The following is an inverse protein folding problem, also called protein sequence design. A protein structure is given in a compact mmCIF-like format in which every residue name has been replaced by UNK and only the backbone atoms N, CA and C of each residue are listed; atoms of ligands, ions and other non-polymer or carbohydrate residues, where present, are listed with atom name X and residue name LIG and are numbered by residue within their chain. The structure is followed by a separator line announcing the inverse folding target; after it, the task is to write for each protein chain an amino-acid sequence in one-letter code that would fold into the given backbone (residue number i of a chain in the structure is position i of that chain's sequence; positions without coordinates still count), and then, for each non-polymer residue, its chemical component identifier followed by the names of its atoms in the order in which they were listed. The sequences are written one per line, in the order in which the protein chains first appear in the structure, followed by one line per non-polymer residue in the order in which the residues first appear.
data_IF_973807401576
#
_entry.id   IF_973807401576
#
_cell.length_a   1.000
_cell.length_b   1.000
_cell.length_c   1.000
_cell.angle_alpha   90.00
_cell.angle_beta   90.00
_cell.angle_gamma   90.00
#
_symmetry.space_group_name_H-M   'P 1'
#
loop_
_entity.id
_entity.type
_entity.pdbx_description
1 polymer ?
#
# COMPACT_ATOMS: atom_id res chain seq x y z
N UNK A 1 -10.69 14.44 -14.83
CA UNK A 1 -11.06 15.35 -15.51
C UNK A 1 -12.14 14.30 -16.48
N UNK A 2 -13.09 15.90 -16.72
CA UNK A 2 -14.47 15.29 -17.26
C UNK A 2 -14.32 15.22 -18.96
N UNK A 3 -14.80 14.28 -19.97
CA UNK A 3 -14.20 14.30 -20.75
C UNK A 3 -14.66 15.51 -21.48
N UNK A 4 -13.97 16.12 -22.95
CA UNK A 4 -14.23 17.77 -23.69
C UNK A 4 -14.73 17.17 -24.55
N UNK A 5 -15.55 17.78 -25.27
CA UNK A 5 -16.17 17.56 -26.23
C UNK A 5 -15.97 18.78 -27.47
N UNK A 6 -15.68 18.58 -28.87
CA UNK A 6 -14.67 19.30 -30.11
C UNK A 6 -15.89 18.69 -31.45
N UNK A 7 -16.22 19.50 -31.39
CA UNK A 7 -17.28 19.57 -32.95
C UNK A 7 -16.67 19.93 -33.95
N UNK A 8 -15.91 19.54 -34.90
CA UNK A 8 -15.59 20.03 -36.16
C UNK A 8 -16.42 20.12 -37.26
N UNK A 9 -16.02 21.04 -37.70
CA UNK A 9 -17.46 21.54 -38.67
C UNK A 9 -16.58 21.83 -40.58
N UNK A 10 -17.24 21.24 -41.17
CA UNK A 10 -16.96 21.43 -42.47
C UNK A 10 -16.62 22.92 -43.00
N UNK A 11 -16.24 23.50 -43.74
CA UNK A 11 -15.88 24.52 -44.08
C UNK A 11 -16.83 25.26 -44.74
N UNK A 12 -18.23 24.18 -45.78
CA UNK A 12 -19.34 24.29 -46.21
C UNK A 12 -20.64 24.27 -45.28
N UNK A 13 -20.51 24.01 -43.78
CA UNK A 13 -21.37 23.73 -43.17
C UNK A 13 -22.38 22.31 -42.91
N UNK A 14 -21.76 21.60 -44.26
CA UNK A 14 -22.50 20.13 -44.47
C UNK A 14 -22.06 19.00 -43.68
N UNK A 15 -20.81 19.18 -42.90
CA UNK A 15 -20.67 17.96 -42.37
C UNK A 15 -20.03 18.42 -40.61
N UNK A 16 -20.60 17.78 -39.66
CA UNK A 16 -20.13 17.77 -38.38
C UNK A 16 -19.71 16.76 -38.23
N UNK A 17 -18.65 16.41 -37.32
CA UNK A 17 -18.57 15.59 -36.31
C UNK A 17 -17.94 15.68 -34.70
N UNK A 18 -18.47 15.37 -33.93
CA UNK A 18 -18.14 15.56 -32.59
C UNK A 18 -16.92 14.43 -31.98
N UNK A 19 -15.64 14.35 -31.93
CA UNK A 19 -14.59 14.01 -30.86
C UNK A 19 -15.02 14.65 -29.36
N UNK A 20 -14.67 12.71 -28.71
CA UNK A 20 -14.72 12.97 -27.20
C UNK A 20 -13.05 12.86 -26.98
N UNK A 21 -12.58 13.88 -26.32
CA UNK A 21 -10.89 13.99 -26.23
C UNK A 21 -11.34 13.54 -24.24
N UNK A 22 -11.17 12.30 -23.97
CA UNK A 22 -10.66 12.36 -22.38
C UNK A 22 -8.83 12.06 -22.19
N UNK A 23 -8.76 12.56 -21.34
CA UNK A 23 -7.50 12.68 -20.60
C UNK A 23 -7.66 11.41 -19.89
N UNK A 24 -7.12 10.49 -20.20
CA UNK A 24 -6.95 9.42 -18.93
C UNK A 24 -5.50 9.44 -18.47
N UNK A 25 -5.37 9.98 -17.24
CA UNK A 25 -4.03 9.59 -16.70
C UNK A 25 -4.11 8.12 -16.72
N UNK A 26 -2.32 8.13 -17.22
CA UNK A 26 -2.03 6.49 -17.25
C UNK A 26 -1.49 6.47 -15.88
N UNK A 27 -1.64 6.41 -14.75
CA UNK A 27 -1.38 6.36 -13.54
C UNK A 27 -0.58 4.96 -14.17
N UNK A 28 0.53 4.43 -14.70
CA UNK A 28 1.17 3.27 -14.71
C UNK A 28 1.73 3.20 -13.31
N UNK A 29 1.73 2.23 -12.26
CA UNK A 29 2.38 2.11 -11.50
C UNK A 29 3.53 1.35 -11.42
N UNK A 30 4.36 1.62 -11.32
CA UNK A 30 6.13 0.47 -11.32
C UNK A 30 5.21 -0.69 -11.34
N UNK A 31 5.82 -1.83 -11.68
CA UNK A 31 5.81 -3.14 -11.46
C UNK A 31 7.01 -3.94 -11.11
N UNK A 32 8.36 -3.16 -10.50
CA UNK A 32 9.43 -3.64 -10.14
C UNK A 32 9.66 -2.55 -9.23
N UNK A 33 9.54 -3.02 -8.12
CA UNK A 33 10.24 -2.14 -6.83
C UNK A 33 11.61 -2.47 -5.99
N UNK A 34 12.42 -1.99 -6.19
CA UNK A 34 13.22 -2.01 -5.64
C UNK A 34 13.81 -1.53 -3.92
N UNK A 35 13.30 -0.62 -3.65
CA UNK A 35 13.41 0.25 -2.37
C UNK A 35 14.64 1.12 -2.49
N UNK A 36 15.29 1.43 -3.58
CA UNK A 36 16.44 1.54 -3.49
C UNK A 36 16.89 3.68 -3.36
N UNK A 37 15.21 3.90 -3.80
CA UNK A 37 15.28 5.33 -4.06
C UNK A 37 14.10 5.69 -2.96
N UNK A 38 14.66 7.27 -2.61
CA UNK A 38 13.84 8.22 -1.62
C UNK A 38 13.27 9.27 -2.28
N UNK A 39 12.15 9.72 -2.00
CA UNK A 39 11.69 11.25 -2.31
C UNK A 39 12.76 12.33 -1.73
N UNK A 40 13.53 13.23 -2.38
CA UNK A 40 14.05 14.11 -1.34
C UNK A 40 12.66 15.51 -0.96
N UNK A 41 12.35 15.60 0.26
CA UNK A 41 11.78 16.22 0.68
C UNK A 41 12.11 16.74 2.10
N UNK A 42 12.77 18.00 2.59
CA UNK A 42 13.77 18.55 3.25
C UNK A 42 12.52 18.84 4.20
N UNK A 43 10.91 18.89 4.42
CA UNK A 43 9.97 19.38 5.06
C UNK A 43 9.59 18.21 6.23
N UNK A 44 9.96 17.35 5.58
CA UNK A 44 9.74 15.98 6.95
C UNK A 44 10.68 15.39 6.83
N UNK A 45 11.11 14.19 7.93
CA UNK A 45 11.61 13.95 8.65
C UNK A 45 11.94 12.06 8.37
N UNK A 46 10.95 11.76 7.91
CA UNK A 46 10.94 9.92 7.42
C UNK A 46 11.39 10.00 6.11
N UNK A 47 11.43 8.69 5.97
CA UNK A 47 11.48 7.95 4.25
C UNK A 47 10.24 8.25 3.56
N UNK A 48 9.97 8.84 1.97
CA UNK A 48 8.79 8.26 1.02
C UNK A 48 9.95 7.46 -0.15
N UNK A 49 9.40 6.37 -0.11
CA UNK A 49 9.88 5.44 -1.15
C UNK A 49 9.40 5.50 -2.75
N UNK A 50 10.01 5.86 -3.64
CA UNK A 50 9.64 6.46 -4.89
C UNK A 50 10.56 5.21 -6.09
N UNK A 51 9.36 4.76 -6.73
CA UNK A 51 9.87 3.50 -7.43
C UNK A 51 10.09 4.72 -9.49
N UNK A 52 10.55 4.02 -10.46
CA UNK A 52 10.25 4.52 -11.43
C UNK A 52 9.04 3.53 -12.41
N UNK A 53 8.16 4.42 -13.04
CA UNK A 53 7.34 3.83 -13.54
C UNK A 53 7.64 3.19 -14.71
N UNK A 54 6.92 2.62 -15.76
CA UNK A 54 7.44 2.08 -17.37
C UNK A 54 7.36 3.26 -18.59
N UNK A 55 6.58 4.03 -18.54
CA UNK A 55 6.78 5.46 -18.95
C UNK A 55 7.44 6.07 -18.59
N UNK A 56 8.79 5.48 -17.46
CA UNK A 56 9.91 6.82 -17.05
C UNK A 56 9.54 7.61 -15.67
N UNK A 57 8.18 7.92 -15.62
CA UNK A 57 7.54 8.79 -14.61
C UNK A 57 8.15 8.14 -13.18
N UNK A 58 7.17 8.66 -12.12
CA UNK A 58 7.86 8.26 -10.68
C UNK A 58 6.68 7.61 -9.85
N UNK A 59 6.38 6.87 -9.27
CA UNK A 59 5.70 6.25 -8.49
C UNK A 59 6.15 6.35 -6.72
N UNK A 60 4.88 6.93 -6.13
CA UNK A 60 5.72 7.22 -4.80
C UNK A 60 4.23 6.24 -3.53
N UNK A 61 5.08 5.71 -3.08
CA UNK A 61 4.37 5.03 -1.74
C UNK A 61 3.80 6.00 -0.88
N UNK A 62 2.50 5.13 -0.58
CA UNK A 62 2.15 5.73 0.98
C UNK A 62 2.61 4.84 2.34
N UNK A 63 2.33 5.64 3.45
CA UNK A 63 3.16 4.81 4.58
C UNK A 63 2.25 5.76 5.90
N UNK A 64 1.84 5.63 6.97
CA UNK A 64 1.76 5.61 8.10
C UNK A 64 2.48 7.02 8.93
N UNK A 65 3.71 7.23 8.14
CA UNK A 65 4.58 7.79 8.44
C UNK A 65 4.49 9.28 9.09
N UNK A 66 3.53 9.99 8.67
CA UNK A 66 2.92 11.23 8.35
C UNK A 66 1.95 11.58 9.81
N UNK A 67 0.90 10.28 10.12
CA UNK A 67 0.52 10.07 11.18
C UNK A 67 1.32 9.96 12.64
N UNK A 68 1.91 9.63 12.78
CA UNK A 68 3.06 9.54 14.10
C UNK A 68 4.37 11.05 13.59
N UNK A 69 4.18 11.76 12.71
CA UNK A 69 5.54 12.60 12.78
C UNK A 69 5.35 13.88 13.91
N UNK A 70 4.27 13.96 14.31
CA UNK A 70 4.20 14.52 15.95
C UNK A 70 4.76 14.29 17.23
N UNK A 71 5.08 12.61 17.37
CA UNK A 71 4.97 12.18 18.40
C UNK A 71 6.81 12.04 18.37
N UNK A 72 6.86 11.45 16.51
CA UNK A 72 8.41 11.59 16.41
C UNK A 72 9.09 12.77 16.11
N UNK A 73 8.46 14.37 16.31
CA UNK A 73 9.42 15.37 16.48
C UNK A 73 10.67 15.37 16.84
N UNK A 74 11.88 15.35 15.98
CA UNK A 74 13.10 15.90 16.32
C UNK A 74 14.02 14.20 16.33
N UNK A 75 13.09 13.36 15.84
CA UNK A 75 13.28 12.20 15.62
C UNK A 75 14.18 11.94 14.39
N UNK A 76 15.15 11.19 13.57
CA UNK A 76 15.34 11.05 12.13
C UNK A 76 15.01 9.49 11.61
N UNK A 77 15.09 9.59 10.53
CA UNK A 77 13.86 8.54 9.26
C UNK A 77 13.89 7.12 10.19
N UNK A 78 15.07 6.59 10.19
CA UNK A 78 15.49 5.31 10.96
C UNK A 78 14.50 5.19 12.49
N UNK A 79 13.99 6.18 13.48
CA UNK A 79 13.05 6.03 14.29
C UNK A 79 11.80 5.74 13.59
N UNK A 80 11.37 6.12 12.27
CA UNK A 80 9.59 5.68 11.92
C UNK A 80 9.55 4.59 11.73
N UNK A 81 8.21 4.06 11.72
CA UNK A 81 7.83 2.61 11.54
C UNK A 81 8.44 2.09 10.12
N UNK A 82 8.40 3.13 9.15
CA UNK A 82 8.67 2.68 7.66
C UNK A 82 10.18 3.66 7.42
N UNK A 83 10.98 3.06 6.91
CA UNK A 83 12.38 3.36 7.13
C UNK A 83 13.07 2.31 5.55
N UNK A 84 13.97 3.04 5.37
CA UNK A 84 14.94 2.31 4.42
C UNK A 84 15.94 2.19 5.19
N UNK A 85 16.49 0.28 4.85
CA UNK A 85 17.93 -0.23 5.66
C UNK A 85 18.65 -0.46 4.79
N UNK A 86 19.98 -0.60 5.18
CA UNK A 86 21.08 -0.73 4.15
C UNK A 86 21.28 -2.12 3.72
N UNK A 87 20.47 -3.14 4.45
CA UNK A 87 20.71 -4.73 4.39
C UNK A 87 19.76 -4.99 3.54
N UNK A 88 19.69 -5.11 2.33
CA UNK A 88 18.88 -5.46 1.48
C UNK A 88 19.07 -6.75 1.14
N UNK A 89 18.15 -7.80 0.61
CA UNK A 89 18.88 -8.89 -0.84
C UNK A 89 19.20 -8.23 -1.72
N UNK A 90 19.49 -6.78 -2.57
CA UNK A 90 19.95 -6.61 -2.83
C UNK A 90 20.13 -5.21 -2.68
N UNK A 91 20.95 -4.32 -2.62
CA UNK A 91 21.22 -3.00 -2.57
C UNK A 91 20.60 -2.38 -0.57
N UNK A 92 19.56 -1.50 -0.92
CA UNK A 92 18.74 -1.64 0.36
C UNK A 92 17.61 -2.11 0.27
N UNK A 93 16.40 -2.02 1.14
CA UNK A 93 15.20 -2.52 1.36
C UNK A 93 13.91 -1.67 2.17
N UNK A 94 13.06 -1.94 2.34
CA UNK A 94 12.22 -1.92 2.68
C UNK A 94 12.11 -2.24 4.51
N UNK A 95 11.93 -1.43 5.33
CA UNK A 95 11.60 -1.96 6.92
C UNK A 95 11.30 -1.29 7.15
N UNK A 96 9.81 -2.00 7.58
CA UNK A 96 8.77 -1.57 8.78
C UNK A 96 8.73 -2.38 10.32
N UNK A 97 8.90 -1.41 10.73
CA UNK A 97 8.93 -1.93 12.85
C UNK A 97 7.60 -1.58 13.18
N UNK A 98 7.00 -2.35 13.99
CA UNK A 98 6.28 -2.13 14.93
C UNK A 98 6.80 -1.06 15.92
N UNK A 99 6.43 0.04 16.28
CA UNK A 99 6.81 1.01 17.10
C UNK A 99 5.75 0.99 18.90
N UNK A 100 6.39 1.73 19.94
CA UNK A 100 5.60 2.22 20.39
C UNK A 100 5.37 3.48 20.41
N UNK A 101 4.12 4.10 20.68
CA UNK A 101 3.98 5.44 20.20
C UNK A 101 3.95 6.13 21.52
N UNK A 102 4.89 5.78 23.08
CA UNK A 102 4.51 6.25 24.01
C UNK A 102 3.64 6.29 24.86
N UNK A 103 3.39 7.11 25.75
CA UNK A 103 2.13 7.90 26.20
C UNK A 103 1.39 8.97 25.77
N UNK A 104 2.13 9.30 24.71
CA UNK A 104 0.83 10.42 23.38
C UNK A 104 0.28 10.18 22.83
N UNK A 105 0.89 8.70 22.43
CA UNK A 105 -0.27 8.48 21.21
C UNK A 105 -1.18 7.05 22.20
N UNK A 106 -1.00 6.48 23.04
CA UNK A 106 -1.75 6.22 24.29
C UNK A 106 -2.66 6.87 24.60
N UNK A 107 -2.15 7.88 24.95
CA UNK A 107 -3.64 8.90 25.39
C UNK A 107 -4.19 8.93 23.92
N UNK A 108 -4.37 8.72 23.12
CA UNK A 108 -4.94 9.06 21.53
C UNK A 108 -5.39 7.75 21.04
N UNK A 109 -5.64 7.14 21.98
CA UNK A 109 -6.09 5.08 21.53
C UNK A 109 -5.06 4.47 20.85
N UNK A 110 -4.15 5.04 20.35
CA UNK A 110 -2.96 4.19 19.02
C UNK A 110 -1.43 3.99 19.80
N UNK A 111 -1.60 2.84 21.23
CA UNK A 111 -0.45 2.87 21.92
C UNK A 111 0.72 2.62 21.06
N UNK A 112 0.74 1.65 19.94
CA UNK A 112 1.57 1.61 18.86
C UNK A 112 1.65 1.89 17.71
N UNK A 113 2.11 1.69 16.77
CA UNK A 113 2.00 2.37 15.50
C UNK A 113 2.82 1.27 14.65
N UNK A 114 2.14 0.39 13.94
CA UNK A 114 2.57 -0.57 12.75
C UNK A 114 3.45 -0.51 11.56
N UNK A 115 4.43 -0.67 10.82
CA UNK A 115 5.56 0.17 9.87
C UNK A 115 4.39 -0.57 8.79
N UNK A 116 4.09 0.57 7.55
CA UNK A 116 3.14 -0.17 6.35
C UNK A 116 3.72 0.74 5.81
N UNK A 117 3.57 0.06 4.06
CA UNK A 117 4.03 0.85 2.94
C UNK A 117 2.72 0.14 1.66
N UNK A 118 1.86 0.73 0.94
CA UNK A 118 1.44 0.75 0.27
C UNK A 118 0.80 1.42 -0.80
N UNK A 119 0.47 1.14 -1.75
CA UNK A 119 -0.11 2.09 -3.17
C UNK A 119 -1.31 2.34 -2.56
N UNK A 120 -1.46 3.70 -3.01
CA UNK A 120 -2.94 4.72 -2.65
C UNK A 120 -2.19 5.98 -1.64
N UNK A 121 -3.22 6.42 -0.72
CA UNK A 121 -2.42 7.80 -0.17
C UNK A 121 -2.79 7.72 1.09
N UNK A 122 -2.30 8.17 2.13
CA UNK A 122 -2.59 8.46 3.96
C UNK A 122 -3.30 10.06 3.86
N UNK A 123 -3.77 9.87 4.45
CA UNK A 123 -5.07 11.23 5.23
C UNK A 123 -5.35 11.16 6.34
N UNK A 124 -4.85 11.66 7.44
CA UNK A 124 -5.12 11.08 9.15
C UNK A 124 -6.41 11.49 9.44
N UNK A 125 -7.41 10.85 9.43
CA UNK A 125 -8.42 10.94 9.95
C UNK A 125 -8.51 10.59 11.94
N UNK A 126 -8.49 11.38 12.68
CA UNK A 126 -8.42 11.74 13.74
C UNK A 126 -9.85 10.54 14.41
N UNK A 127 -10.93 10.59 13.91
CA UNK A 127 -12.27 10.37 14.57
C UNK A 127 -12.48 8.70 14.29
N UNK A 128 -11.52 7.98 12.96
CA UNK A 128 -11.51 7.00 12.83
C UNK A 128 -9.89 6.35 12.16
N UNK A 129 -9.17 6.20 12.42
CA UNK A 129 -7.46 6.26 12.30
C UNK A 129 -7.64 4.59 11.27
N UNK A 130 -8.24 3.80 11.23
CA UNK A 130 -8.30 3.04 9.78
C UNK A 130 -9.17 3.05 8.92
N UNK A 131 -9.68 4.53 8.56
CA UNK A 131 -9.67 5.38 7.41
C UNK A 131 -8.81 6.08 6.84
N UNK A 132 -7.36 6.49 7.28
CA UNK A 132 -6.90 7.65 7.59
C UNK A 132 -5.66 6.76 6.15
N UNK A 133 -5.81 5.24 5.81
CA UNK A 133 -5.46 4.78 4.61
C UNK A 133 -6.53 4.46 3.82
N UNK A 134 -5.76 4.88 2.39
CA UNK A 134 -6.74 5.15 1.30
C UNK A 134 -5.84 4.42 0.35
N UNK A 135 -6.15 2.84 0.67
CA UNK A 135 -5.48 1.79 -0.43
C UNK A 135 -5.82 1.92 -1.62
N UNK A 136 -5.50 1.71 -2.66
CA UNK A 136 -5.17 1.16 -3.94
C UNK A 136 -4.90 2.56 -5.05
N UNK A 137 -4.71 2.51 -6.10
CA UNK A 137 -4.38 3.19 -7.74
C UNK A 137 -4.85 2.74 -8.67
N UNK A 138 -5.52 3.68 -9.74
CA UNK A 138 -5.99 3.03 -10.82
C UNK A 138 -5.55 2.08 -11.54
N UNK A 139 -5.38 0.97 -12.13
CA UNK A 139 -4.84 0.06 -13.03
C UNK A 139 -5.55 -0.45 -14.11
N UNK A 140 -5.19 -1.31 -14.96
CA UNK A 140 -5.22 -1.30 -16.49
C UNK A 140 -4.77 -2.19 -17.01
N UNK A 141 -4.29 -3.67 -16.19
CA UNK A 141 -3.89 -4.40 -16.49
C UNK A 141 -4.18 -6.15 -15.73
N UNK A 142 -4.46 -7.26 -16.27
CA UNK A 142 -4.44 -8.13 -15.27
C UNK A 142 -3.10 -8.63 -14.13
N UNK A 143 -3.31 -8.27 -13.21
CA UNK A 143 -2.30 -9.09 -12.44
C UNK A 143 -2.30 -10.13 -12.08
N UNK A 144 -0.98 -10.77 -12.22
CA UNK A 144 -1.03 -12.50 -12.23
C UNK A 144 -0.05 -12.95 -11.24
N UNK A 145 0.39 -12.15 -10.43
CA UNK A 145 1.69 -12.50 -9.31
C UNK A 145 2.14 -11.26 -9.29
N UNK A 146 2.65 -11.55 -7.50
CA UNK A 146 3.28 -10.73 -7.05
C UNK A 146 4.61 -11.53 -6.67
N UNK A 147 5.53 -11.09 -6.43
CA UNK A 147 7.15 -11.95 -6.40
C UNK A 147 8.23 -10.56 -5.87
N UNK A 148 8.98 -11.39 -4.42
CA UNK A 148 9.69 -10.63 -3.87
C UNK A 148 10.63 -11.64 -2.77
N UNK A 149 11.26 -11.26 -1.51
CA UNK A 149 11.81 -11.44 -0.71
C UNK A 149 11.56 -10.87 0.39
N UNK A 150 11.62 -11.16 1.43
CA UNK A 150 11.04 -11.03 3.02
C UNK A 150 12.02 -11.72 3.86
N UNK A 151 12.47 -10.89 5.04
CA UNK A 151 12.95 -11.28 6.24
C UNK A 151 11.68 -10.30 7.38
N UNK A 152 11.90 -11.87 8.31
CA UNK A 152 10.47 -11.01 9.63
C UNK A 152 11.08 -11.83 10.97
N UNK A 153 11.47 -10.61 11.70
CA UNK A 153 11.12 -11.09 13.54
C UNK A 153 10.21 -10.49 13.81
N UNK A 154 9.88 -11.09 14.88
CA UNK A 154 8.74 -11.16 15.63
C UNK A 154 8.86 -10.19 16.81
N UNK A 155 8.31 -9.32 17.63
CA UNK A 155 8.35 -8.70 18.84
C UNK A 155 8.18 -9.52 19.81
N UNK A 156 8.68 -9.30 20.88
CA UNK A 156 8.56 -10.31 22.13
C UNK A 156 7.56 -10.56 22.92
N UNK A 157 6.57 -9.06 22.83
CA UNK A 157 4.79 -9.39 23.29
C UNK A 157 3.82 -8.76 22.48
N UNK A 158 3.25 -9.61 22.39
CA UNK A 158 1.27 -8.86 21.41
C UNK A 158 0.87 -8.22 22.33
N UNK A 159 0.56 -7.12 22.02
CA UNK A 159 -0.34 -6.59 23.54
C UNK A 159 -1.48 -6.03 22.30
N UNK A 160 -3.15 -5.92 22.86
CA UNK A 160 -4.06 -4.84 22.59
C UNK A 160 -3.64 -3.40 22.65
N UNK A 161 -4.78 -3.24 21.23
CA UNK A 161 -5.04 -1.33 21.63
C UNK A 161 -5.05 -0.70 23.12
N UNK A 162 -5.22 -1.59 24.64
CA UNK A 162 -4.81 -1.26 25.75
C UNK A 162 -3.95 -1.38 26.78
N UNK A 163 -2.73 -1.72 25.55
CA UNK A 163 -1.34 -2.60 26.42
C UNK A 163 -1.48 -3.38 26.99
N UNK A 164 -2.67 -4.60 27.12
CA UNK A 164 -3.00 -5.46 28.00
C UNK A 164 -1.90 -6.85 26.88
N UNK A 165 -1.12 -7.80 27.63
CA UNK A 165 -0.07 -8.14 27.14
C UNK A 165 -1.52 -9.52 26.65
N UNK A 166 -1.29 -10.18 25.40
CA UNK A 166 -2.04 -11.45 24.97
C UNK A 166 -0.98 -12.52 25.33
N UNK A 167 -1.23 -13.39 26.40
CA UNK A 167 -0.04 -14.44 26.02
C UNK A 167 -0.64 -15.67 25.55
N UNK A 168 0.97 -16.18 24.84
CA UNK A 168 0.70 -17.42 24.05
C UNK A 168 0.46 -16.71 22.39
N UNK A 169 -0.07 -15.42 22.10
CA UNK A 169 -0.31 -14.89 21.23
C UNK A 169 1.05 -14.39 20.31
N UNK A 170 1.18 -14.59 19.48
CA UNK A 170 2.41 -13.98 18.71
C UNK A 170 2.22 -12.89 17.52
N UNK A 171 2.92 -12.08 17.12
CA UNK A 171 2.48 -11.13 15.91
C UNK A 171 3.03 -11.86 14.94
N UNK A 172 2.53 -11.23 13.71
CA UNK A 172 2.93 -11.61 12.27
C UNK A 172 2.66 -10.76 11.60
N UNK A 173 3.50 -10.56 9.93
CA UNK A 173 2.91 -9.21 9.09
C UNK A 173 1.89 -9.52 8.52
N UNK A 174 1.57 -8.93 7.35
CA UNK A 174 0.73 -8.73 6.42
C UNK A 174 1.53 -8.77 4.73
N UNK A 175 1.37 -9.24 4.31
CA UNK A 175 1.89 -9.13 2.99
C UNK A 175 1.09 -9.49 1.63
N UNK A 176 0.31 -8.62 1.27
CA UNK A 176 -0.86 -8.98 0.44
C UNK A 176 -0.77 -7.56 -0.97
N UNK A 177 -1.94 -8.24 -2.12
CA UNK A 177 -2.81 -6.96 -2.97
C UNK A 177 -3.92 -7.97 -3.19
N UNK A 178 -4.98 -7.02 -3.30
CA UNK A 178 -6.10 -6.96 -3.75
C UNK A 178 -6.09 -6.15 -5.38
N UNK A 179 -7.15 -6.17 -6.35
CA UNK A 179 -7.47 -6.13 -7.49
C UNK A 179 -8.99 -5.41 -6.75
N UNK A 180 -9.73 -4.67 -7.10
CA UNK A 180 -10.60 -4.49 -7.01
C UNK A 180 -11.11 -3.51 -7.65
N UNK A 181 -13.00 -3.32 -8.10
CA UNK A 181 -13.76 -2.49 -8.44
C UNK A 181 -14.09 -0.75 -8.02
N UNK A 182 -13.54 0.22 -8.44
CA UNK A 182 -14.28 1.28 -8.47
C UNK A 182 -15.76 1.98 -9.15
N UNK A 183 -16.18 3.23 -8.17
CA UNK A 183 -17.30 3.44 -8.83
C UNK A 183 -18.17 3.52 -8.04
N UNK A 184 -19.21 4.10 -7.68
CA UNK A 184 -20.88 3.74 -7.13
C UNK A 184 -19.93 4.48 -5.63
N UNK A 185 -19.44 5.62 -5.46
CA UNK A 185 -19.20 5.94 -4.12
C UNK A 185 -17.68 5.29 -3.46
N UNK A 186 -16.93 4.00 -4.30
CA UNK A 186 -15.48 3.61 -3.87
C UNK A 186 -14.96 4.03 -4.56
N UNK A 187 -14.06 4.42 -4.41
CA UNK A 187 -12.89 4.96 -4.72
C UNK A 187 -11.55 4.26 -4.72
N UNK A 188 -11.29 4.00 -3.42
CA UNK A 188 -10.61 3.52 -2.45
C UNK A 188 -10.91 2.16 -1.70
N UNK A 189 -10.14 1.68 -0.55
CA UNK A 189 -10.48 1.24 -0.06
C UNK A 189 -9.39 1.09 1.26
N UNK A 190 -10.17 1.16 2.58
CA UNK A 190 -8.95 1.45 3.75
C UNK A 190 -8.99 0.49 4.75
N UNK A 191 -8.32 0.39 6.14
CA UNK A 191 -7.92 -0.41 6.92
C UNK A 191 -9.54 -1.13 7.49
N UNK A 192 -10.32 -0.65 7.31
CA UNK A 192 -11.51 -1.56 8.12
C UNK A 192 -12.08 -2.74 6.63
N UNK A 193 -11.80 -2.58 5.60
CA UNK A 193 -12.40 -3.12 4.23
C UNK A 193 -11.64 -3.75 3.63
N UNK A 194 -10.15 -3.15 3.52
CA UNK A 194 -8.88 -4.21 2.74
C UNK A 194 -9.01 -5.53 1.80
N UNK A 195 -9.49 -6.40 2.92
CA UNK A 195 -9.84 -7.59 2.41
C UNK A 195 -10.95 -8.07 2.98
N UNK A 196 -11.87 -7.28 3.20
CA UNK A 196 -13.48 -7.39 3.53
C UNK A 196 -14.40 -6.91 2.33
N UNK A 197 -14.09 -6.03 1.80
CA UNK A 197 -14.75 -5.48 0.73
C UNK A 197 -15.51 -6.37 -0.48
N UNK A 198 -16.65 -6.13 -0.78
CA UNK A 198 -17.71 -6.87 -1.82
C UNK A 198 -16.85 -6.89 -2.95
N UNK A 199 -16.17 -5.73 -3.28
CA UNK A 199 -15.88 -4.83 -4.24
C UNK A 199 -14.38 -5.73 -5.02
N UNK A 200 -13.98 -6.14 -4.03
CA UNK A 200 -12.55 -7.06 -4.48
C UNK A 200 -13.22 -8.19 -5.72
N UNK A 201 -12.04 -8.34 -6.40
CA UNK A 201 -12.32 -9.35 -7.33
C UNK A 201 -11.20 -10.24 -7.46
N UNK A 202 -10.17 -9.70 -7.59
CA UNK A 202 -8.45 -11.02 -7.52
C UNK A 202 -8.10 -10.55 -6.11
N UNK A 203 -7.19 -11.51 -4.98
CA UNK A 203 -6.65 -11.46 -4.07
C UNK A 203 -5.51 -12.23 -4.38
N UNK A 204 -3.85 -11.23 -3.87
CA UNK A 204 -3.00 -12.43 -4.00
C UNK A 204 -2.47 -12.13 -2.51
N UNK A 205 -2.15 -13.42 -1.45
CA UNK A 205 -1.89 -13.01 -0.06
C UNK A 205 -0.42 -14.37 0.26
N UNK A 206 0.10 -13.64 1.65
CA UNK A 206 1.21 -14.56 2.02
C UNK A 206 0.77 -14.94 2.98
N UNK A 207 0.67 -16.24 3.02
CA UNK A 207 -0.52 -17.17 3.85
C UNK A 207 0.48 -18.07 4.60
N UNK A 208 1.56 -18.49 3.75
CA UNK A 208 2.79 -19.40 4.98
C UNK A 208 4.27 -18.44 5.44
N UNK A 209 3.68 -17.43 6.14
CA UNK A 209 4.45 -16.37 6.38
C UNK A 209 5.03 -17.71 7.83
N UNK A 210 6.56 -17.09 7.72
CA UNK A 210 7.61 -17.55 8.98
C UNK A 210 8.64 -16.62 9.38
N UNK A 211 8.68 -16.46 10.72
CA UNK A 211 9.88 -15.47 11.08
C UNK A 211 11.01 -16.32 10.61
N UNK A 212 11.80 -15.56 9.91
CA UNK A 212 13.50 -16.19 9.42
C UNK A 212 13.67 -14.41 9.13
N UNK A 213 15.09 -14.85 9.46
CA UNK A 213 16.65 -13.79 9.27
C UNK A 213 16.91 -13.79 8.08
N UNK A 214 17.02 -14.58 7.60
CA UNK A 214 17.39 -15.43 6.03
C UNK A 214 16.35 -14.57 4.81
N UNK A 215 16.97 -13.70 4.00
CA UNK A 215 16.39 -13.36 2.44
C UNK A 215 15.51 -14.62 2.08
N UNK A 216 13.87 -14.70 2.15
CA UNK A 216 13.20 -15.63 1.83
C UNK A 216 12.56 -15.46 0.28
N UNK A 217 12.19 -15.84 -0.67
CA UNK A 217 11.72 -15.36 -1.74
C UNK A 217 9.73 -15.87 -1.54
N UNK A 218 8.94 -15.29 -1.94
CA UNK A 218 8.10 -15.79 -2.27
C UNK A 218 7.10 -15.42 -3.71
N UNK A 219 6.07 -15.81 -3.90
CA UNK A 219 5.83 -15.66 -5.21
C UNK A 219 4.01 -16.49 -5.03
N UNK A 220 3.07 -15.33 -4.82
CA UNK A 220 1.78 -15.32 -4.44
C UNK A 220 0.86 -14.51 -5.91
N UNK A 221 0.29 -16.05 -6.10
CA UNK A 221 -0.74 -15.86 -7.34
C UNK A 221 -1.81 -14.76 -6.90
N UNK A 222 -2.44 -14.31 -8.18
CA UNK A 222 -3.72 -13.48 -7.81
C UNK A 222 -4.75 -14.68 -8.33
N UNK A 223 -5.71 -14.58 -6.84
CA UNK A 223 -6.73 -15.58 -7.27
C UNK A 223 -7.87 -14.96 -6.90
N UNK A 224 -9.26 -15.30 -8.21
CA UNK A 224 -10.64 -14.78 -8.24
C UNK A 224 -11.22 -15.30 -6.36
N UNK A 225 -12.17 -13.78 -6.56
CA UNK A 225 -12.81 -14.27 -4.82
C UNK A 225 -14.09 -14.34 -5.73
N UNK A 226 -14.53 -15.83 -4.59
CA UNK A 226 -16.07 -15.96 -5.04
C UNK A 226 -16.40 -16.24 -6.44
N UNK A 227 -15.51 -16.73 -7.26
CA UNK A 227 -15.62 -17.01 -8.63
C UNK A 227 -15.80 -15.56 -9.43
N UNK A 228 -15.47 -14.33 -8.81
CA UNK A 228 -15.50 -12.96 -9.76
C UNK A 228 -14.56 -13.21 -11.04
N UNK A 229 -14.79 -12.61 -12.04
CA UNK A 229 -14.02 -12.11 -13.04
C UNK A 229 -14.00 -10.66 -13.29
N UNK A 230 -12.55 -10.47 -13.99
CA UNK A 230 -12.64 -9.33 -14.34
C UNK A 230 -13.30 -8.65 -15.55
N UNK A 231 -13.84 -7.97 -15.69
CA UNK A 231 -14.72 -7.07 -17.32
C UNK A 231 -13.35 -6.44 -17.90
N UNK A 232 -13.25 -7.00 -19.15
CA UNK A 232 -11.81 -6.13 -19.43
C UNK A 232 -12.29 -5.03 -20.20
N UNK A 233 -13.40 -4.83 -20.96
CA UNK A 233 -14.14 -3.24 -20.88
C UNK A 233 -13.83 -1.82 -19.73
N UNK A 234 -14.65 -2.65 -18.40
CA UNK A 234 -14.29 -1.80 -17.42
C UNK A 234 -12.43 -1.62 -16.96
N UNK A 235 -12.02 -2.92 -17.47
CA UNK A 235 -10.47 -2.17 -17.02
C UNK A 235 -9.86 -1.72 -17.74
N UNK A 236 -9.94 -1.59 -19.43
CA UNK A 236 -9.75 -1.13 -20.21
C UNK A 236 -9.99 1.08 -19.40
N UNK A 237 -11.51 0.87 -19.12
CA UNK A 237 -11.99 2.34 -18.87
C UNK A 237 -11.49 2.66 -17.34
N UNK A 238 -10.66 1.88 -16.50
CA UNK A 238 -9.95 2.03 -15.66
C UNK A 238 -10.64 2.20 -14.32
N UNK A 239 -11.33 1.48 -14.36
CA UNK A 239 -12.60 1.08 -13.25
C UNK A 239 -12.20 -0.18 -11.95
N UNK A 240 -10.93 -0.35 -12.02
CA UNK A 240 -10.40 -0.94 -11.21
C UNK A 240 -9.20 -0.11 -10.60
N UNK A 241 -8.82 -0.36 -9.25
CA UNK A 241 -7.58 -0.15 -8.91
C UNK A 241 -6.68 -1.15 -8.27
N UNK A 242 -5.60 -1.65 -8.08
CA UNK A 242 -4.41 -2.09 -7.22
C UNK A 242 -4.23 -1.59 -5.46
N UNK A 243 -4.16 -2.13 -4.81
CA UNK A 243 -3.63 -1.89 -3.69
C UNK A 243 -2.56 -3.42 -3.30
N UNK A 244 -1.63 -2.88 -2.87
CA UNK A 244 -0.73 -4.21 -2.67
C UNK A 244 0.04 -3.22 -1.02
N UNK A 245 -0.06 -4.32 0.23
CA UNK A 245 -0.27 -3.25 0.81
C UNK A 245 0.69 -4.57 2.36
N UNK A 246 1.47 -4.03 2.71
CA UNK A 246 2.45 -4.47 3.62
C UNK A 246 2.60 -3.79 4.82
N UNK A 247 2.52 -4.56 5.90
CA UNK A 247 2.37 -3.80 7.44
C UNK A 247 3.39 -5.25 8.42
N UNK A 248 4.49 -4.20 9.43
CA UNK A 248 5.00 -5.35 10.08
C UNK A 248 4.36 -6.36 11.57
N UNK A 249 2.67 -5.56 11.73
CA UNK A 249 2.12 -6.43 12.38
C UNK A 249 0.40 -6.22 11.28
N UNK A 250 0.01 -7.60 11.48
CA UNK A 250 -0.92 -7.48 10.57
C UNK A 250 -2.48 -7.27 11.01
N UNK A 251 -2.75 -7.35 12.84
CA UNK A 251 -3.62 -6.40 13.30
C UNK A 251 -3.28 -4.55 13.51
N UNK A 252 -2.44 -4.31 13.21
CA UNK A 252 -1.81 -3.10 13.45
C UNK A 252 -2.62 -1.74 13.14
N UNK A 253 -3.80 -2.30 12.36
CA UNK A 253 -5.03 -1.45 12.01
C UNK A 253 -5.79 -1.07 13.63
N UNK A 254 -5.74 -2.15 14.39
CA UNK A 254 -6.56 -2.14 15.00
C UNK A 254 -5.63 -1.90 16.31
N UNK A 255 -4.76 -1.12 16.06
CA UNK A 255 -3.72 -1.36 17.50
C UNK A 255 -2.77 -2.37 18.12
N UNK A 256 -2.58 -3.57 17.38
CA UNK A 256 -3.01 -4.88 17.95
C UNK A 256 -1.35 -4.89 17.27
N UNK A 257 -0.33 -5.68 18.19
CA UNK A 257 1.09 -6.22 17.96
C UNK A 257 1.76 -6.19 19.13
N UNK A 258 3.16 -6.86 18.37
CA UNK A 258 4.26 -6.52 19.33
C UNK A 258 5.12 -5.58 18.69
N UNK A 259 5.09 -4.61 19.75
CA UNK A 259 6.55 -3.55 19.60
C UNK A 259 7.87 -4.62 19.08
N UNK A 260 8.88 -4.11 18.27
CA UNK A 260 9.90 -4.53 17.55
C UNK A 260 9.29 -5.59 16.24
N UNK A 261 8.16 -6.14 16.73
CA UNK A 261 8.07 -6.48 15.28
C UNK A 261 8.39 -5.97 14.39
N UNK A 262 9.38 -6.76 13.24
CA UNK A 262 10.26 -5.82 12.17
C UNK A 262 10.01 -6.72 10.76
N UNK A 263 9.33 -6.21 9.78
CA UNK A 263 9.16 -6.88 8.25
C UNK A 263 10.15 -6.29 7.16
N UNK A 264 11.13 -6.75 6.93
CA UNK A 264 11.54 -6.50 5.57
C UNK A 264 11.70 -6.53 4.41
N UNK A 265 11.73 -5.91 3.29
CA UNK A 265 10.59 -6.42 1.76
C UNK A 265 12.04 -5.76 0.76
N UNK A 266 12.40 -7.13 -0.53
CA UNK A 266 13.07 -6.15 -1.53
C UNK A 266 12.35 -6.79 -2.82
N UNK A 267 13.31 -6.09 -3.42
CA UNK A 267 12.88 -6.56 -4.87
C UNK A 267 11.46 -7.16 -5.26
N UNK A 268 10.42 -6.37 -4.93
CA UNK A 268 9.10 -6.79 -5.45
C UNK A 268 8.62 -6.36 -6.70
N UNK A 269 8.32 -7.15 -7.40
CA UNK A 269 7.96 -7.35 -8.69
C UNK A 269 6.40 -8.02 -8.89
N UNK A 270 5.42 -7.37 -9.46
CA UNK A 270 4.01 -6.92 -10.13
C UNK A 270 4.15 -7.98 -11.89
N UNK A 271 3.90 -8.98 -11.13
CA UNK A 271 3.89 -9.84 -12.65
C UNK A 271 2.09 -9.21 -13.48
N UNK A 272 2.10 -8.93 -14.65
CA UNK A 272 0.78 -8.50 -15.29
C UNK A 272 0.72 -9.33 -16.86
N UNK A 273 -0.77 -9.49 -17.30
CA UNK A 273 -1.30 -9.47 -18.40
C UNK A 273 -1.71 -8.26 -19.35
#
# INVERSE_FOLDING_TARGET
TQPQQYVVTSQDGQWKKTYTVSFIANNDIATAYHFETLKVDNTVSYDTFVDKTPDGGTFEWASGNSGVSFILSGKGAKDYPTSQADDGYKGKCLKLTTISTGAVGALFGSPIAAGNLFTGSFELDFGDTGKSTHFGVPFRQTPLALVGYYKYKVGDKFTDKNQTEIKDRKDDFALYAVLFETGDGVEYLDGHNSLTSDRIVLKAMLEDRKETNEWTRFSIPFKAIDGRTIDAEKLKEGKYSLAIIMSSSKDGANFEGAVGSTLYVDELELFTK
#
